data_IF_195956922716
#
_entry.id   IF_195956922716
#
_cell.length_a   1.000
_cell.length_b   1.000
_cell.length_c   1.000
_cell.angle_alpha   90.00
_cell.angle_beta   90.00
_cell.angle_gamma   90.00
#
_symmetry.space_group_name_H-M   'P 1'
#
loop_
_entity.id
_entity.type
_entity.pdbx_description
1 polymer ?
#
# COMPACT_ATOMS: atom_id res chain seq x y z
N UNK A 1 37.81 -14.96 9.39
CA UNK A 1 36.48 -13.60 9.01
C UNK A 1 35.34 -14.39 8.11
N UNK A 2 34.62 -13.97 9.55
CA UNK A 2 33.08 -15.09 8.88
C UNK A 2 32.49 -13.65 8.05
N UNK A 3 31.81 -14.58 6.58
CA UNK A 3 31.29 -13.91 5.78
C UNK A 3 29.72 -13.49 6.32
N UNK A 4 28.69 -12.92 6.26
CA UNK A 4 27.56 -12.22 5.85
C UNK A 4 27.05 -12.01 4.61
N UNK A 5 25.74 -12.39 4.30
CA UNK A 5 24.82 -12.15 3.18
C UNK A 5 23.28 -11.09 4.00
N UNK A 6 23.32 -10.18 3.84
CA UNK A 6 22.14 -9.43 3.65
C UNK A 6 21.22 -8.92 2.32
N UNK A 7 19.77 -9.85 2.60
CA UNK A 7 18.57 -9.82 1.44
C UNK A 7 17.57 -8.66 1.63
N UNK A 8 17.88 -7.69 0.93
CA UNK A 8 17.58 -6.89 0.87
C UNK A 8 15.87 -7.08 -0.03
N UNK A 9 14.38 -6.50 0.61
CA UNK A 9 13.27 -7.16 -0.08
C UNK A 9 12.24 -5.72 -0.52
N UNK A 10 11.71 -5.35 0.79
CA UNK A 10 10.79 -4.55 0.70
C UNK A 10 11.59 -3.60 1.66
N UNK A 11 12.62 -3.24 1.73
CA UNK A 11 13.21 -2.00 3.02
C UNK A 11 14.40 -1.30 2.18
N UNK A 12 14.07 -1.11 0.74
CA UNK A 12 15.16 -0.71 -0.20
C UNK A 12 15.90 0.81 0.03
N UNK A 13 16.67 0.58 1.20
CA UNK A 13 17.56 2.16 1.49
C UNK A 13 18.58 1.19 2.24
N UNK A 14 19.45 2.14 2.50
CA UNK A 14 20.59 2.08 3.28
C UNK A 14 20.41 2.68 4.36
N UNK A 15 19.76 4.10 4.69
CA UNK A 15 19.87 4.12 5.96
C UNK A 15 19.04 3.46 6.87
N UNK A 16 18.80 3.49 8.14
CA UNK A 16 18.36 3.57 9.24
C UNK A 16 17.56 1.88 8.61
N UNK A 17 18.32 0.65 8.13
CA UNK A 17 18.16 -0.16 8.15
C UNK A 17 18.96 -1.74 8.96
N UNK A 18 17.70 -2.22 9.93
CA UNK A 18 18.17 -2.74 10.83
C UNK A 18 18.86 -4.49 10.49
N UNK A 19 18.38 -5.12 9.14
CA UNK A 19 19.77 -5.90 8.92
C UNK A 19 20.70 -6.02 8.60
N UNK A 20 21.01 -4.89 8.05
CA UNK A 20 22.69 -4.26 7.32
C UNK A 20 23.10 -4.00 8.51
N UNK A 21 22.62 -3.31 9.41
CA UNK A 21 22.90 -2.51 10.61
C UNK A 21 23.56 -3.77 11.37
N UNK A 22 23.24 -4.52 11.85
CA UNK A 22 23.05 -5.86 12.67
C UNK A 22 23.90 -6.82 11.84
N UNK A 23 24.20 -7.29 10.56
CA UNK A 23 25.16 -7.66 9.84
C UNK A 23 26.45 -6.79 9.62
N UNK A 24 26.99 -5.27 9.78
CA UNK A 24 27.69 -4.61 9.33
C UNK A 24 28.40 -5.17 10.97
N UNK A 25 27.65 -5.02 11.98
CA UNK A 25 27.73 -5.05 13.66
C UNK A 25 28.37 -6.38 13.73
N UNK A 26 28.29 -7.41 13.59
CA UNK A 26 28.64 -8.81 13.63
C UNK A 26 29.42 -9.86 12.68
N UNK A 27 30.23 -8.96 11.47
CA UNK A 27 30.56 -9.69 10.49
C UNK A 27 31.64 -8.52 9.83
N UNK A 28 32.93 -8.86 9.28
CA UNK A 28 33.49 -7.60 8.69
C UNK A 28 33.80 -7.96 7.16
N UNK A 29 32.72 -8.66 6.45
CA UNK A 29 32.86 -9.05 5.11
C UNK A 29 31.32 -9.44 4.98
N UNK A 30 30.45 -8.08 4.47
CA UNK A 30 29.35 -7.85 4.19
C UNK A 30 28.83 -8.00 2.76
N UNK A 31 28.02 -9.05 2.41
CA UNK A 31 27.76 -8.75 0.49
C UNK A 31 26.33 -8.86 0.81
N UNK A 32 25.57 -7.84 0.39
CA UNK A 32 24.04 -7.28 -0.38
C UNK A 32 23.48 -7.63 -0.92
N UNK A 33 22.52 -8.46 -1.43
CA UNK A 33 21.40 -8.66 -2.64
C UNK A 33 20.46 -8.80 -2.07
N UNK A 34 19.94 -8.07 -3.28
CA UNK A 34 18.17 -8.27 -3.90
C UNK A 34 17.92 -9.35 -5.26
N UNK A 35 16.96 -10.45 -4.78
CA UNK A 35 16.10 -11.09 -6.16
C UNK A 35 15.01 -10.40 -6.21
N UNK A 36 15.06 -10.09 -7.88
CA UNK A 36 13.76 -9.43 -9.05
C UNK A 36 13.07 -11.51 -8.78
N UNK A 37 11.92 -11.48 -7.59
CA UNK A 37 11.55 -12.83 -7.14
C UNK A 37 10.18 -13.20 -8.89
N UNK A 38 10.56 -14.16 -9.32
CA UNK A 38 9.78 -14.52 -10.25
C UNK A 38 8.80 -15.00 -10.17
N UNK A 39 8.71 -15.54 -8.79
CA UNK A 39 6.72 -16.36 -8.37
C UNK A 39 6.21 -15.04 -8.01
N UNK A 40 6.96 -13.81 -7.69
CA UNK A 40 6.21 -12.37 -8.14
C UNK A 40 5.74 -11.95 -8.93
N UNK A 41 6.96 -11.94 -9.61
CA UNK A 41 6.95 -10.95 -11.50
C UNK A 41 6.25 -11.83 -12.28
N UNK A 42 6.32 -12.76 -12.42
CA UNK A 42 6.25 -14.08 -14.10
C UNK A 42 4.50 -13.91 -14.25
N UNK A 43 3.65 -13.79 -13.02
CA UNK A 43 2.23 -13.83 -13.12
C UNK A 43 1.91 -12.18 -13.57
N UNK A 44 2.83 -11.18 -13.48
CA UNK A 44 2.75 -9.45 -13.02
C UNK A 44 2.37 -9.30 -15.18
N UNK A 45 1.76 -7.92 -15.41
CA UNK A 45 1.60 -7.50 -17.06
C UNK A 45 2.87 -7.07 -17.04
N UNK A 46 3.48 -6.72 -18.57
CA UNK A 46 4.78 -6.72 -18.62
C UNK A 46 4.91 -5.24 -18.92
N UNK A 47 3.97 -4.43 -18.72
CA UNK A 47 3.34 -3.03 -18.34
C UNK A 47 3.26 -2.93 -17.08
N UNK A 48 4.46 -3.05 -16.14
CA UNK A 48 3.68 -3.01 -14.52
C UNK A 48 4.98 -2.10 -13.95
N UNK A 49 4.01 -0.46 -13.57
CA UNK A 49 5.21 0.33 -12.65
C UNK A 49 5.50 0.05 -11.70
N UNK A 50 4.85 -0.71 -10.86
CA UNK A 50 5.78 -1.36 -9.36
C UNK A 50 7.49 -2.03 -10.01
N UNK A 51 7.19 -2.89 -10.93
CA UNK A 51 9.07 -3.29 -11.43
C UNK A 51 9.13 -2.11 -11.47
N UNK A 52 9.33 -0.76 -12.40
CA UNK A 52 10.24 0.26 -12.99
C UNK A 52 10.17 0.94 -11.42
N UNK A 53 9.81 0.92 -10.74
CA UNK A 53 10.04 1.79 -9.55
C UNK A 53 10.66 1.08 -8.50
N UNK A 54 10.36 -0.10 -8.57
CA UNK A 54 11.70 -0.86 -7.94
C UNK A 54 13.12 -0.79 -8.45
N UNK A 55 13.44 -1.21 -9.94
CA UNK A 55 14.32 -1.02 -10.57
C UNK A 55 15.16 0.13 -10.46
N UNK A 56 13.99 1.16 -9.98
CA UNK A 56 15.11 2.40 -9.75
C UNK A 56 15.06 2.88 -8.28
N UNK A 57 14.98 2.09 -7.44
CA UNK A 57 15.05 2.20 -6.04
C UNK A 57 16.36 1.34 -6.27
N UNK A 58 16.26 -0.47 -6.66
CA UNK A 58 17.85 -1.09 -6.16
C UNK A 58 18.89 -0.31 -7.35
N UNK A 59 18.55 0.08 -8.39
CA UNK A 59 19.90 1.05 -8.75
C UNK A 59 20.34 2.56 -8.08
N UNK A 60 19.49 2.73 -6.97
CA UNK A 60 19.85 3.94 -6.00
C UNK A 60 20.37 3.44 -4.92
N UNK A 61 20.06 2.18 -4.10
CA UNK A 61 20.93 1.51 -3.53
C UNK A 61 22.07 0.89 -3.69
N UNK A 62 22.10 0.59 -5.06
CA UNK A 62 23.23 -0.10 -5.71
C UNK A 62 24.41 0.83 -5.57
N UNK A 63 23.98 2.43 -6.17
CA UNK A 63 24.80 3.67 -6.16
C UNK A 63 25.26 3.87 -4.48
N UNK A 64 24.57 4.00 -3.47
CA UNK A 64 24.69 4.12 -2.28
C UNK A 64 25.61 3.43 -1.38
N UNK A 65 25.57 1.79 -1.99
CA UNK A 65 26.40 0.99 -1.44
C UNK A 65 27.88 1.13 -1.91
N UNK A 66 27.62 1.14 -3.37
CA UNK A 66 29.16 1.89 -4.60
C UNK A 66 29.79 3.29 -3.37
N UNK A 67 29.24 4.16 -2.74
CA UNK A 67 29.41 5.40 -2.28
C UNK A 67 30.42 5.00 -1.40
N UNK A 68 29.72 3.53 -0.20
CA UNK A 68 30.21 3.30 0.71
C UNK A 68 31.61 2.21 0.55
N UNK A 69 31.97 1.97 -0.35
CA UNK A 69 33.19 0.70 -0.88
C UNK A 69 32.34 -0.63 -1.33
N UNK A 70 31.18 -0.53 -0.89
CA UNK A 70 30.03 -1.50 -1.24
C UNK A 70 29.58 -2.35 -2.17
N UNK A 71 28.77 -2.94 -2.92
CA UNK A 71 27.43 -3.06 -3.83
C UNK A 71 26.57 -4.18 -3.75
N UNK A 72 25.53 -4.05 -4.33
CA UNK A 72 24.19 -4.81 -4.44
C UNK A 72 24.36 -6.15 -5.41
N UNK A 73 24.55 -7.23 -5.21
CA UNK A 73 24.29 -8.43 -6.37
C UNK A 73 22.92 -8.82 -6.42
N UNK A 74 22.23 -8.81 -8.11
CA UNK A 74 21.30 -8.59 -8.11
C UNK A 74 21.37 -9.94 -8.91
N UNK A 75 20.07 -10.51 -8.75
CA UNK A 75 18.96 -11.95 -9.15
C UNK A 75 18.35 -11.97 -9.53
N UNK A 76 18.16 -12.15 -10.40
CA UNK A 76 16.38 -12.94 -11.68
C UNK A 76 15.89 -14.40 -11.17
N UNK A 77 15.14 -14.23 -10.31
CA UNK A 77 14.95 -16.17 -9.56
C UNK A 77 13.81 -16.10 -8.76
N UNK A 78 14.19 -17.34 -8.30
CA UNK A 78 13.30 -17.82 -7.12
C UNK A 78 14.16 -17.69 -6.11
N UNK A 79 13.87 -16.86 -4.94
CA UNK A 79 14.86 -16.73 -3.70
C UNK A 79 14.86 -17.50 -2.64
N UNK A 80 13.71 -18.10 -2.76
CA UNK A 80 13.79 -20.00 -2.25
C UNK A 80 15.16 -20.87 -2.78
N UNK A 81 16.21 -20.62 -4.01
CA UNK A 81 17.02 -21.39 -4.63
C UNK A 81 18.25 -20.20 -4.94
N UNK A 82 17.98 -19.03 -4.76
CA UNK A 82 18.73 -17.86 -5.47
C UNK A 82 19.78 -17.54 -4.06
N UNK A 83 18.88 -17.93 -2.71
CA UNK A 83 19.94 -17.21 -1.59
C UNK A 83 20.76 -18.32 -0.77
N UNK A 84 20.28 -19.44 -0.46
CA UNK A 84 20.76 -20.66 -0.21
C UNK A 84 22.30 -20.80 -1.38
N UNK A 85 22.10 -20.81 -2.83
CA UNK A 85 22.73 -20.59 -3.71
C UNK A 85 24.33 -19.98 -3.37
N UNK A 86 23.41 -18.57 -3.20
CA UNK A 86 24.36 -17.30 -3.08
C UNK A 86 25.33 -17.40 -1.80
N UNK A 87 24.67 -17.65 -0.89
CA UNK A 87 25.35 -17.82 0.61
C UNK A 87 26.21 -18.68 0.26
N UNK A 88 25.69 -20.25 -0.20
CA UNK A 88 27.37 -21.01 -0.40
C UNK A 88 28.16 -20.51 -1.04
N UNK A 89 27.98 -20.17 -2.29
CA UNK A 89 29.06 -19.54 -2.99
C UNK A 89 30.02 -18.27 -2.50
N UNK A 90 29.09 -17.68 -1.52
CA UNK A 90 30.37 -16.98 -0.57
C UNK A 90 30.88 -17.24 0.37
N UNK A 91 30.24 -18.39 0.47
CA UNK A 91 31.05 -19.26 2.39
C UNK A 91 30.18 -18.38 3.05
N UNK A 92 28.69 -17.61 3.23
CA UNK A 92 28.15 -16.86 4.04
C UNK A 92 27.84 -17.80 5.52
N UNK A 93 28.41 -17.32 6.76
CA UNK A 93 27.95 -17.99 7.71
C UNK A 93 26.74 -17.50 8.09
N UNK A 94 26.56 -16.39 7.85
CA UNK A 94 24.77 -16.41 8.03
C UNK A 94 24.08 -14.85 6.60
N UNK A 95 22.85 -15.17 6.86
CA UNK A 95 21.84 -14.44 6.24
C UNK A 95 21.13 -13.08 6.73
N UNK A 96 21.41 -12.11 6.58
CA UNK A 96 20.38 -11.26 7.47
C UNK A 96 19.53 -10.70 6.17
N UNK A 97 18.13 -10.14 7.19
CA UNK A 97 16.99 -9.95 6.45
C UNK A 97 16.16 -9.04 7.31
N UNK A 98 14.94 -8.52 6.78
CA UNK A 98 14.40 -7.46 7.57
C UNK A 98 12.81 -8.67 7.82
N UNK A 99 12.10 -8.45 8.45
CA UNK A 99 11.17 -9.44 8.62
C UNK A 99 9.86 -8.72 7.18
N UNK A 100 8.91 -9.58 6.68
CA UNK A 100 7.61 -9.55 6.15
C UNK A 100 6.61 -10.40 6.66
N UNK A 101 5.69 -9.91 6.72
CA UNK A 101 4.64 -10.35 7.51
C UNK A 101 2.83 -10.75 6.49
N UNK A 102 3.62 -10.44 5.25
CA UNK A 102 2.49 -11.70 4.34
C UNK A 102 2.64 -12.95 4.82
N UNK A 103 1.82 -13.95 4.77
CA UNK A 103 1.66 -15.04 4.46
C UNK A 103 2.30 -16.60 3.80
N UNK A 104 2.52 -15.41 2.42
CA UNK A 104 3.32 -15.81 1.34
C UNK A 104 4.83 -15.76 1.48
N UNK A 105 5.69 -14.14 1.96
CA UNK A 105 6.63 -14.33 2.05
C UNK A 105 7.15 -15.17 3.53
N UNK A 106 6.45 -14.87 4.57
CA UNK A 106 6.59 -15.77 5.96
C UNK A 106 6.91 -17.45 5.21
N UNK A 107 6.27 -17.92 4.63
CA UNK A 107 6.19 -19.42 3.59
C UNK A 107 7.34 -19.27 3.09
N UNK A 108 7.99 -18.50 2.36
CA UNK A 108 8.97 -18.58 1.13
C UNK A 108 10.28 -18.20 2.43
N UNK A 109 10.20 -17.14 3.54
CA UNK A 109 11.18 -17.07 4.55
C UNK A 109 11.97 -18.50 5.27
N UNK A 110 10.50 -19.48 5.21
CA UNK A 110 10.59 -20.88 6.31
C UNK A 110 11.51 -21.48 5.27
N UNK A 111 11.01 -21.66 4.35
CA UNK A 111 12.31 -22.43 3.25
C UNK A 111 13.06 -22.01 2.43
N UNK A 112 13.68 -20.91 2.53
CA UNK A 112 14.71 -20.24 2.51
C UNK A 112 15.83 -20.62 3.72
N UNK A 113 15.07 -20.57 4.73
CA UNK A 113 16.26 -20.27 6.27
C UNK A 113 16.35 -22.27 6.59
N UNK A 114 15.14 -23.50 6.01
CA UNK A 114 15.16 -24.51 6.14
C UNK A 114 16.67 -25.18 5.19
N UNK A 115 16.50 -24.36 4.11
CA UNK A 115 17.78 -24.64 3.06
C UNK A 115 18.90 -24.12 3.56
N UNK A 116 19.12 -22.91 3.89
CA UNK A 116 20.18 -22.33 4.46
C UNK A 116 21.00 -23.10 6.31
N UNK A 117 19.80 -23.67 7.11
CA UNK A 117 20.32 -24.13 8.15
C UNK A 117 21.02 -25.78 7.68
N UNK A 118 20.48 -26.26 6.85
CA UNK A 118 21.14 -27.51 5.87
C UNK A 118 22.33 -27.39 5.24
N UNK A 119 22.78 -26.27 5.24
CA UNK A 119 24.42 -25.96 4.92
C UNK A 119 25.13 -24.93 6.20
N UNK A 120 24.54 -25.79 7.18
CA UNK A 120 24.82 -24.12 8.28
C UNK A 120 25.48 -22.96 8.53
N UNK A 121 24.48 -22.31 7.79
CA UNK A 121 23.88 -21.24 7.42
C UNK A 121 22.61 -20.45 7.77
N UNK A 122 23.07 -19.54 8.94
CA UNK A 122 21.61 -18.99 9.99
C UNK A 122 20.59 -18.07 8.88
N UNK A 123 19.39 -17.84 9.03
CA UNK A 123 18.66 -16.51 8.79
C UNK A 123 18.31 -15.92 9.76
N UNK A 124 18.92 -14.63 10.15
CA UNK A 124 18.56 -13.78 11.25
C UNK A 124 17.47 -12.77 10.79
N UNK A 125 16.47 -12.69 10.93
CA UNK A 125 15.50 -11.39 10.65
C UNK A 125 15.18 -10.23 12.30
N UNK A 126 14.60 -9.50 11.52
CA UNK A 126 14.74 -8.19 12.00
C UNK A 126 13.33 -7.08 11.91
N UNK A 127 12.90 -6.71 12.54
CA UNK A 127 11.92 -6.09 12.52
C UNK A 127 12.30 -4.75 12.09
N UNK A 128 12.00 -4.01 10.89
CA UNK A 128 11.80 -3.10 10.45
C UNK A 128 10.62 -2.36 9.41
N UNK A 129 9.62 -3.07 9.27
CA UNK A 129 8.35 -2.60 8.33
C UNK A 129 7.33 -2.10 9.15
N UNK A 130 7.45 -2.03 10.34
CA UNK A 130 6.62 -1.71 11.57
C UNK A 130 7.44 -1.09 12.51
N UNK A 131 6.78 -0.24 13.24
CA UNK A 131 7.52 -0.04 14.82
C UNK A 131 6.63 -0.84 15.99
N UNK A 132 5.88 -1.09 16.10
CA UNK A 132 5.96 -2.49 16.52
C UNK A 132 5.03 -3.86 16.06
N UNK A 133 5.51 -4.98 16.12
CA UNK A 133 5.30 -6.12 15.41
C UNK A 133 4.81 -7.17 16.21
N UNK A 134 4.08 -8.17 15.92
CA UNK A 134 3.73 -9.17 16.26
C UNK A 134 2.93 -9.22 17.71
N UNK A 135 3.00 -10.31 18.80
CA UNK A 135 2.92 -9.94 19.84
C UNK A 135 3.17 -8.91 20.83
N UNK A 136 3.94 -7.77 20.27
CA UNK A 136 4.45 -6.60 21.15
C UNK A 136 3.24 -5.65 21.67
N UNK A 137 2.24 -5.91 21.26
CA UNK A 137 1.00 -5.33 21.21
C UNK A 137 -0.16 -6.26 21.49
N UNK A 138 -0.32 -6.40 22.77
CA UNK A 138 -1.51 -7.36 22.74
C UNK A 138 -2.16 -6.48 23.74
N UNK A 139 -4.29 -7.19 24.30
CA UNK A 139 -4.39 -6.71 24.97
C UNK A 139 -4.00 -7.09 26.61
N UNK A 140 -4.58 -6.48 27.36
CA UNK A 140 -4.97 -7.00 29.21
C UNK A 140 -5.01 -8.61 28.95
N UNK A 141 -5.73 -8.95 28.46
CA UNK A 141 -6.19 -10.25 28.17
C UNK A 141 -5.13 -11.24 27.32
N UNK A 142 -4.46 -10.55 26.71
CA UNK A 142 -2.91 -11.63 26.12
C UNK A 142 -3.87 -11.57 24.57
N UNK A 143 -5.09 -11.24 23.91
CA UNK A 143 -5.51 -11.40 22.82
C UNK A 143 -4.88 -9.81 21.68
N UNK A 144 -5.12 -10.42 20.52
CA UNK A 144 -4.97 -9.62 19.71
C UNK A 144 -6.04 -8.10 19.66
N UNK A 145 -5.42 -7.05 19.19
CA UNK A 145 -6.20 -5.88 19.50
C UNK A 145 -7.19 -6.33 18.11
N UNK A 146 -8.50 -6.05 18.05
CA UNK A 146 -9.68 -5.97 16.95
C UNK A 146 -10.07 -4.79 16.56
N UNK A 147 -9.82 -3.41 17.58
CA UNK A 147 -10.27 -2.49 17.23
C UNK A 147 -9.34 -1.25 17.38
N UNK A 148 -8.80 0.02 16.28
CA UNK A 148 -8.13 0.19 16.37
C UNK A 148 -7.78 1.69 17.46
N UNK A 149 -9.09 2.27 17.89
CA UNK A 149 -9.05 3.41 19.30
C UNK A 149 -7.53 2.67 20.14
N UNK A 150 -8.12 1.46 20.45
CA UNK A 150 -7.88 0.75 21.90
C UNK A 150 -5.92 0.50 21.23
N UNK A 151 -5.80 -0.28 20.26
CA UNK A 151 -4.38 -0.26 19.92
C UNK A 151 -3.73 1.01 19.86
N UNK A 152 -3.99 1.99 18.95
CA UNK A 152 -3.55 3.41 19.02
C UNK A 152 -2.59 3.62 20.00
N UNK A 153 -3.53 3.89 21.49
CA UNK A 153 -3.81 4.05 22.83
C UNK A 153 -2.87 3.14 23.39
N UNK A 154 -2.80 1.52 22.75
CA UNK A 154 -1.44 0.95 23.63
C UNK A 154 -0.32 1.20 22.86
N UNK A 155 -0.43 1.35 21.81
CA UNK A 155 0.75 1.74 21.32
C UNK A 155 1.67 3.27 21.17
N UNK A 156 0.71 3.75 21.50
CA UNK A 156 1.30 5.37 21.99
C UNK A 156 1.92 5.53 23.74
N UNK A 157 1.28 4.42 24.71
CA UNK A 157 1.67 4.64 25.94
C UNK A 157 3.01 3.76 25.59
N UNK A 158 3.29 2.78 24.78
CA UNK A 158 3.97 1.46 24.91
C UNK A 158 5.68 2.62 24.35
N UNK A 159 5.51 3.31 23.39
CA UNK A 159 6.08 3.84 22.48
C UNK A 159 7.23 4.82 23.39
N UNK A 160 8.14 4.17 23.40
CA UNK A 160 10.11 4.82 24.05
C UNK A 160 10.87 5.51 22.66
N UNK A 161 11.38 6.29 22.83
CA UNK A 161 12.74 6.94 21.95
C UNK A 161 13.46 5.58 21.57
N UNK A 162 13.52 4.45 22.14
CA UNK A 162 14.32 3.33 21.40
C UNK A 162 13.89 2.50 20.70
N UNK A 163 12.31 2.67 20.75
CA UNK A 163 11.68 2.01 19.69
C UNK A 163 11.63 2.81 18.22
N UNK A 164 12.28 4.00 18.31
CA UNK A 164 12.44 5.04 16.95
C UNK A 164 13.56 5.20 16.84
N UNK A 165 15.10 5.04 17.32
CA UNK A 165 16.18 5.03 17.49
C UNK A 165 16.68 4.40 15.89
N UNK A 166 17.18 5.17 14.70
CA UNK A 166 17.57 5.26 13.93
C UNK A 166 18.48 3.64 14.33
N UNK A 167 18.90 2.90 12.83
CA UNK A 167 20.24 2.08 13.01
C UNK A 167 21.27 2.32 11.61
N UNK A 168 22.40 3.15 12.71
CA UNK A 168 23.29 3.77 11.62
C UNK A 168 24.43 2.32 11.08
N UNK A 169 24.68 2.79 10.25
CA UNK A 169 25.92 2.17 9.32
C UNK A 169 27.27 2.76 8.95
N UNK A 170 27.35 3.98 9.09
CA UNK A 170 28.29 4.59 7.98
C UNK A 170 29.67 4.67 8.98
N UNK A 171 29.74 4.09 10.46
CA UNK A 171 30.84 3.80 11.06
C UNK A 171 31.52 2.67 10.88
N UNK A 172 30.75 1.57 10.56
CA UNK A 172 31.12 0.30 9.96
C UNK A 172 30.98 -0.13 8.47
N UNK A 173 30.57 1.46 7.68
CA UNK A 173 30.28 0.75 6.45
C UNK A 173 31.98 -0.03 5.36
N UNK A 174 32.78 0.28 5.78
CA UNK A 174 34.19 -0.66 5.95
C UNK A 174 33.90 -1.72 5.88
N UNK A 175 33.01 -2.30 6.75
CA UNK A 175 32.64 -4.19 6.47
C UNK A 175 32.16 -4.57 5.13
N UNK A 176 31.71 -3.61 4.57
CA UNK A 176 30.97 -3.54 3.12
C UNK A 176 31.76 -4.71 2.18
N UNK A 177 31.41 -5.52 1.61
CA UNK A 177 32.05 -6.04 0.50
C UNK A 177 32.38 -5.28 -0.44
N UNK A 178 33.39 -5.60 -1.06
CA UNK A 178 33.64 -4.96 -2.39
C UNK A 178 32.73 -5.55 -4.09
N UNK A 179 32.44 -4.54 -5.01
CA UNK A 179 31.78 -4.86 -5.90
C UNK A 179 32.79 -6.15 -6.52
N UNK A 180 32.02 -7.45 -6.98
CA UNK A 180 32.85 -8.46 -7.52
C UNK A 180 32.80 -8.49 -9.33
N UNK A 181 33.55 -8.83 -10.18
CA UNK A 181 33.68 -9.26 -11.24
C UNK A 181 32.34 -9.59 -11.67
N UNK A 182 32.05 -8.63 -12.92
CA UNK A 182 30.09 -9.49 -13.14
C UNK A 182 29.09 -8.95 -12.64
N UNK A 183 29.27 -8.40 -11.83
CA UNK A 183 27.91 -7.92 -11.07
C UNK A 183 27.20 -6.68 -11.70
N UNK A 184 26.09 -6.91 -12.33
CA UNK A 184 25.76 -5.36 -12.91
C UNK A 184 23.88 -5.64 -12.87
N UNK A 185 23.27 -4.40 -12.77
CA UNK A 185 21.70 -4.21 -12.82
C UNK A 185 21.49 -4.68 -13.67
N UNK A 186 20.48 -5.70 -14.16
CA UNK A 186 19.98 -5.76 -14.97
C UNK A 186 18.81 -4.67 -15.47
N UNK A 187 18.35 -4.58 -16.71
CA UNK A 187 17.31 -3.79 -17.24
C UNK A 187 16.39 -4.17 -17.26
N UNK A 188 14.96 -3.34 -17.66
CA UNK A 188 13.72 -4.01 -17.25
C UNK A 188 13.20 -5.00 -18.28
N UNK A 189 14.13 -4.93 -19.80
CA UNK A 189 13.86 -5.78 -20.64
C UNK A 189 14.16 -7.47 -20.55
N UNK A 190 15.60 -7.49 -19.71
CA UNK A 190 15.95 -8.77 -18.96
C UNK A 190 15.61 -9.17 -18.30
N UNK A 191 14.80 -8.54 -17.36
CA UNK A 191 13.21 -8.85 -15.98
C UNK A 191 12.18 -9.07 -16.66
N UNK A 192 11.93 -9.15 -18.61
CA UNK A 192 10.61 -9.42 -19.06
C UNK A 192 9.40 -8.47 -19.00
N UNK A 193 10.15 -7.49 -19.03
CA UNK A 193 8.92 -5.97 -18.62
C UNK A 193 9.44 -5.04 -19.86
N UNK A 194 8.70 -4.18 -20.04
CA UNK A 194 8.87 -2.99 -21.39
C UNK A 194 8.85 -1.96 -19.92
N UNK A 195 9.17 -0.53 -20.46
CA UNK A 195 8.90 0.96 -19.91
C UNK A 195 7.51 1.03 -19.78
N UNK A 196 7.57 2.40 -18.56
CA UNK A 196 5.75 2.61 -18.34
C UNK A 196 5.90 3.88 -18.73
N UNK A 197 4.77 4.56 -18.00
CA UNK A 197 4.89 5.77 -18.28
C UNK A 197 5.11 6.35 -17.18
N UNK A 198 5.65 5.83 -15.64
CA UNK A 198 6.19 6.34 -14.45
C UNK A 198 7.25 7.32 -14.70
N UNK A 199 7.54 7.57 -15.62
CA UNK A 199 8.50 8.95 -16.04
C UNK A 199 7.76 9.97 -16.53
N UNK A 200 6.85 10.14 -17.34
CA UNK A 200 5.72 10.92 -17.98
C UNK A 200 4.67 11.42 -16.08
N UNK A 201 4.27 10.59 -15.11
CA UNK A 201 4.21 11.01 -14.33
C UNK A 201 4.97 12.09 -13.42
N UNK A 202 6.12 12.16 -13.85
CA UNK A 202 7.00 12.76 -12.87
C UNK A 202 6.93 12.35 -11.12
N UNK A 203 6.72 10.79 -11.11
CA UNK A 203 7.02 10.42 -9.84
C UNK A 203 8.19 10.35 -9.48
N UNK A 204 9.20 10.85 -8.32
CA UNK A 204 10.33 10.82 -7.64
C UNK A 204 10.39 9.26 -7.48
N UNK A 205 11.71 8.79 -7.44
CA UNK A 205 11.74 6.77 -7.79
C UNK A 205 12.93 6.80 -6.17
N UNK A 206 13.17 6.24 -5.38
CA UNK A 206 13.76 5.56 -4.42
C UNK A 206 13.99 6.25 -3.67
N UNK A 207 15.00 6.17 -2.63
CA UNK A 207 14.77 7.03 -1.42
C UNK A 207 15.06 8.66 -1.34
N UNK A 208 15.91 9.12 -2.59
CA UNK A 208 15.74 10.60 -3.16
C UNK A 208 14.36 11.29 -3.32
N UNK A 209 13.72 9.83 -3.56
CA UNK A 209 12.15 10.69 -3.86
C UNK A 209 11.48 10.71 -2.56
N UNK A 210 11.56 9.68 -2.08
CA UNK A 210 11.10 9.14 -0.70
C UNK A 210 11.56 10.72 0.50
N UNK A 211 12.84 11.23 0.05
CA UNK A 211 13.01 12.01 0.69
C UNK A 211 12.75 13.87 0.81
N UNK A 212 12.67 13.34 -0.76
CA UNK A 212 11.83 14.97 -1.25
C UNK A 212 10.88 15.20 -1.07
N UNK A 213 9.57 14.28 -1.27
CA UNK A 213 8.62 14.32 -0.86
C UNK A 213 8.36 14.42 0.74
N UNK A 214 8.95 14.03 2.02
CA UNK A 214 9.00 13.50 2.96
C UNK A 214 9.28 15.24 3.61
N UNK A 215 10.12 15.90 3.03
CA UNK A 215 10.65 17.30 3.16
C UNK A 215 9.73 18.76 2.58
N UNK A 216 8.70 18.22 1.51
CA UNK A 216 7.50 18.70 0.64
C UNK A 216 6.51 18.67 2.07
N UNK A 217 6.63 16.94 2.28
CA UNK A 217 5.31 17.22 3.44
C UNK A 217 5.50 17.51 4.59
N UNK A 218 6.83 17.64 5.13
CA UNK A 218 6.97 17.98 6.27
C UNK A 218 6.93 19.49 6.76
N UNK A 219 6.98 20.72 5.91
CA UNK A 219 6.40 21.93 5.72
C UNK A 219 4.98 22.19 5.92
N UNK A 220 4.17 21.31 5.60
CA UNK A 220 2.80 21.19 5.52
C UNK A 220 1.69 20.86 6.39
N UNK A 221 2.75 19.82 7.19
CA UNK A 221 2.30 18.53 8.11
C UNK A 221 1.03 18.97 9.03
N UNK A 222 1.14 20.89 9.46
CA UNK A 222 0.57 21.01 10.29
C UNK A 222 -1.60 20.87 10.03
N UNK A 223 -1.17 21.24 8.53
CA UNK A 223 -2.19 21.30 7.85
C UNK A 223 -3.15 19.93 7.78
N UNK A 224 -2.56 19.16 7.79
CA UNK A 224 -3.24 17.57 8.05
C UNK A 224 -4.57 17.24 7.93
N UNK A 225 -4.40 17.75 9.24
CA UNK A 225 -5.93 17.19 9.47
C UNK A 225 -7.19 17.81 9.23
N UNK A 226 -6.67 19.33 8.71
CA UNK A 226 -7.61 19.77 7.84
C UNK A 226 -8.16 19.42 6.71
N UNK A 227 -6.77 19.12 5.29
CA UNK A 227 -6.60 19.03 4.31
C UNK A 227 -6.63 17.69 3.88
N UNK A 228 -6.38 16.47 4.30
CA UNK A 228 -6.27 15.34 4.45
C UNK A 228 -7.38 14.66 3.56
N UNK A 229 -8.57 14.90 3.74
CA UNK A 229 -9.65 14.13 3.39
C UNK A 229 -10.31 15.45 1.62
N UNK A 230 -9.49 16.32 1.30
CA UNK A 230 -9.67 17.10 0.16
C UNK A 230 -9.11 16.92 -0.96
N UNK A 231 -9.20 16.02 -2.24
CA UNK A 231 -8.94 15.01 -2.95
C UNK A 231 -7.55 16.07 -4.22
N UNK A 232 -8.39 16.80 -4.15
CA UNK A 232 -8.38 18.52 -4.95
C UNK A 232 -7.42 19.17 -4.27
N UNK A 233 -7.04 19.20 -2.77
CA UNK A 233 -6.03 19.29 -2.50
C UNK A 233 -4.76 19.26 -2.00
N UNK A 234 -3.31 19.66 -2.11
CA UNK A 234 -2.15 19.31 -1.67
C UNK A 234 -2.10 18.48 -0.20
N UNK A 235 -2.95 17.53 -0.06
CA UNK A 235 -3.20 17.75 1.47
C UNK A 235 -2.56 16.13 2.29
N UNK A 236 -2.32 14.91 1.60
CA UNK A 236 -1.38 13.75 1.61
C UNK A 236 0.00 14.00 1.96
N UNK A 237 0.45 12.98 2.09
CA UNK A 237 2.14 12.74 2.56
C UNK A 237 2.80 12.45 1.28
N UNK A 238 2.06 11.27 0.63
CA UNK A 238 2.23 10.66 -0.62
C UNK A 238 3.57 9.74 -0.22
N UNK A 239 3.70 9.00 0.60
CA UNK A 239 4.46 8.73 1.44
C UNK A 239 4.26 6.77 0.81
N UNK A 240 3.10 6.61 0.96
CA UNK A 240 2.53 5.05 0.54
C UNK A 240 2.95 4.10 0.27
N UNK A 241 3.69 4.87 -1.46
CA UNK A 241 4.56 3.53 -2.33
C UNK A 241 5.78 3.36 -1.90
N UNK A 242 6.78 4.48 -0.99
CA UNK A 242 7.76 4.76 -0.35
C UNK A 242 8.08 3.86 1.12
N UNK A 243 6.92 3.72 2.17
CA UNK A 243 6.18 2.53 2.73
C UNK A 243 6.31 1.10 2.20
N UNK A 244 5.89 1.13 1.22
CA UNK A 244 5.58 -0.21 0.76
C UNK A 244 6.95 -1.49 0.18
N UNK A 245 7.97 0.16 -0.81
CA UNK A 245 9.31 -0.48 -0.90
C UNK A 245 10.21 -0.46 0.15
N UNK A 246 9.92 0.34 1.02
CA UNK A 246 10.91 0.31 2.28
C UNK A 246 12.01 1.22 2.02
N UNK A 247 11.86 2.60 0.88
CA UNK A 247 12.81 3.63 0.89
C UNK A 247 12.93 4.67 1.42
N UNK A 248 12.07 4.76 2.18
CA UNK A 248 12.11 5.21 3.39
C UNK A 248 11.63 4.66 4.66
N UNK A 249 11.89 4.80 6.05
CA UNK A 249 12.03 4.52 7.51
C UNK A 249 10.68 4.68 8.30
N UNK A 250 9.99 3.47 8.66
CA UNK A 250 9.06 3.81 9.03
C UNK A 250 8.98 4.68 10.79
N UNK A 251 10.45 4.53 10.96
CA UNK A 251 11.04 4.92 12.22
C UNK A 251 11.30 6.33 12.20
N UNK A 252 11.74 6.62 10.93
CA UNK A 252 12.19 8.19 10.98
C UNK A 252 11.20 9.19 10.69
N UNK A 253 8.95 8.56 9.85
CA UNK A 253 8.74 8.96 10.10
C UNK A 253 7.90 9.51 11.23
N UNK A 254 7.84 8.24 12.19
CA UNK A 254 7.12 7.94 13.29
C UNK A 254 7.77 9.24 14.39
N UNK A 255 8.86 9.40 14.32
CA UNK A 255 9.99 10.01 15.42
C UNK A 255 9.60 11.29 14.80
N UNK A 256 9.55 11.88 13.47
CA UNK A 256 9.38 13.03 13.23
C UNK A 256 8.26 13.56 13.60
N UNK A 257 7.08 12.82 13.03
CA UNK A 257 5.32 12.82 13.89
C UNK A 257 5.11 12.93 15.24
N UNK A 258 5.82 12.45 16.01
CA UNK A 258 5.77 12.08 17.79
C UNK A 258 6.31 13.47 18.11
N UNK A 259 7.42 14.00 17.19
CA UNK A 259 7.98 15.10 18.29
C UNK A 259 7.87 16.25 18.05
N UNK A 260 6.18 16.63 17.15
CA UNK A 260 5.96 17.96 16.59
C UNK A 260 4.29 17.73 17.48
N UNK A 261 3.88 18.78 17.92
CA UNK A 261 2.72 19.28 18.94
C UNK A 261 1.50 19.83 18.06
N UNK A 262 1.59 19.97 16.65
CA UNK A 262 0.41 19.71 16.09
C UNK A 262 -0.75 19.03 15.88
N UNK A 263 -2.43 19.17 15.40
CA UNK A 263 -2.94 18.44 15.14
C UNK A 263 -2.79 17.98 14.16
N UNK A 264 -2.55 18.01 12.92
CA UNK A 264 -2.30 17.53 11.54
C UNK A 264 -1.10 16.45 11.96
N UNK A 265 0.69 16.64 12.65
CA UNK A 265 1.12 15.44 12.93
C UNK A 265 0.92 14.87 13.68
N UNK A 266 -0.11 14.90 14.89
CA UNK A 266 -0.68 14.09 15.49
C UNK A 266 -1.93 12.67 14.96
N UNK A 267 -2.73 13.66 13.84
CA UNK A 267 -3.09 12.63 12.99
C UNK A 267 -2.44 11.81 11.93
N UNK A 268 -1.73 12.39 11.43
CA UNK A 268 -0.33 11.60 10.63
C UNK A 268 0.07 10.81 10.68
N UNK A 269 0.60 10.80 12.32
CA UNK A 269 0.89 9.81 12.94
C UNK A 269 0.39 8.38 13.47
N UNK A 270 -1.13 9.07 13.68
CA UNK A 270 -2.12 7.80 13.34
C UNK A 270 -2.64 7.17 12.19
N UNK A 271 -1.69 8.00 11.21
CA UNK A 271 -2.44 6.65 10.30
C UNK A 271 -0.76 6.00 9.49
N UNK A 272 0.01 6.09 10.42
CA UNK A 272 1.28 5.50 10.55
C UNK A 272 0.98 4.41 11.43
N UNK A 273 0.30 4.76 12.38
CA UNK A 273 -0.37 3.32 13.44
C UNK A 273 -1.19 3.00 13.11
N UNK A 274 -2.25 3.15 12.04
CA UNK A 274 -3.62 2.24 10.98
C UNK A 274 -2.60 1.28 10.65
N UNK A 275 -1.21 1.68 9.64
CA UNK A 275 -0.31 0.73 9.24
C UNK A 275 -0.09 -0.62 9.80
N UNK A 276 0.48 -0.06 10.96
CA UNK A 276 0.60 -1.20 11.95
C UNK A 276 -0.11 -1.69 12.63
N UNK A 277 -1.14 -1.72 12.63
CA UNK A 277 -2.26 -2.49 13.22
C UNK A 277 -3.08 -3.22 11.91
N UNK A 278 -3.43 -2.78 10.35
CA UNK A 278 -3.59 -3.84 9.50
C UNK A 278 -1.74 -5.09 9.10
N UNK A 279 -0.76 -4.81 9.80
CA UNK A 279 0.12 -5.57 9.52
C UNK A 279 -0.24 -6.35 11.13
N UNK A 280 -0.29 -5.99 12.24
CA UNK A 280 -1.12 -6.73 13.41
C UNK A 280 -1.78 -7.86 12.92
N UNK A 281 -3.54 -7.35 12.88
CA UNK A 281 -3.79 -8.01 11.96
C UNK A 281 -3.64 -8.90 11.18
N UNK A 282 -2.64 -9.09 10.23
CA UNK A 282 -3.00 -9.58 8.99
C UNK A 282 -1.56 -11.12 9.33
N UNK A 283 -1.05 -10.68 10.85
CA UNK A 283 -0.20 -11.56 11.44
C UNK A 283 -0.88 -12.47 11.97
N UNK A 284 -1.82 -11.93 13.16
CA UNK A 284 -2.50 -13.03 14.05
C UNK A 284 -4.12 -13.52 13.19
N UNK A 285 -4.77 -12.99 12.18
CA UNK A 285 -5.57 -13.70 11.30
C UNK A 285 -5.47 -13.91 9.77
N UNK A 286 -4.39 -14.19 9.22
CA UNK A 286 -4.06 -14.37 8.06
C UNK A 286 -4.95 -15.01 7.46
N UNK A 287 -6.15 -15.66 7.62
CA UNK A 287 -6.99 -15.69 7.16
C UNK A 287 -8.10 -14.87 6.40
N UNK A 288 -8.10 -13.62 6.79
CA UNK A 288 -8.50 -12.17 6.15
C UNK A 288 -8.05 -12.44 4.60
N UNK A 289 -7.12 -12.76 3.92
CA UNK A 289 -6.62 -12.88 2.79
C UNK A 289 -7.66 -13.59 2.18
N UNK A 290 -8.20 -14.26 2.56
CA UNK A 290 -9.12 -14.94 1.61
C UNK A 290 -10.60 -15.12 2.09
N UNK A 291 -10.82 -15.19 3.26
CA UNK A 291 -11.67 -14.69 4.02
C UNK A 291 -12.36 -13.63 4.36
N UNK A 292 -13.48 -13.06 5.50
CA UNK A 292 -13.75 -11.95 5.79
C UNK A 292 -12.96 -11.90 7.49
N UNK A 293 -12.49 -10.92 7.83
CA UNK A 293 -12.23 -11.04 9.19
C UNK A 293 -13.51 -11.41 10.07
N UNK A 294 -14.50 -10.99 9.97
CA UNK A 294 -16.10 -11.42 10.70
C UNK A 294 -16.41 -12.66 9.74
N UNK A 295 -16.27 -13.81 10.02
CA UNK A 295 -17.00 -15.49 9.54
C UNK A 295 -18.16 -15.15 9.13
N UNK A 296 -18.93 -14.87 9.69
CA UNK A 296 -20.37 -14.55 9.53
C UNK A 296 -20.49 -13.96 8.29
N UNK A 297 -19.56 -12.76 8.09
CA UNK A 297 -20.21 -12.34 6.67
C UNK A 297 -19.39 -12.97 5.35
N UNK A 298 -19.32 -13.94 5.35
CA UNK A 298 -18.76 -15.30 4.31
C UNK A 298 -19.71 -15.42 4.08
N UNK A 299 -21.25 -15.59 4.17
CA UNK A 299 -22.00 -15.96 3.79
C UNK A 299 -23.12 -15.06 2.93
N UNK A 300 -22.59 -13.87 3.24
CA UNK A 300 -22.76 -13.12 2.58
C UNK A 300 -23.45 -12.83 0.39
N UNK A 301 -24.30 -12.83 0.11
CA UNK A 301 -24.60 -13.66 -1.34
C UNK A 301 -24.41 -12.23 -2.00
N UNK A 302 -23.07 -12.00 -3.27
CA UNK A 302 -22.81 -11.18 -3.72
C UNK A 302 -23.49 -11.54 -4.96
N UNK A 303 -23.45 -10.04 -5.92
CA UNK A 303 -23.99 -10.39 -7.13
C UNK A 303 -23.01 -10.46 -8.15
N UNK A 304 -23.42 -11.37 -9.20
CA UNK A 304 -23.04 -11.68 -10.20
C UNK A 304 -23.12 -10.51 -11.43
N UNK A 305 -22.44 -9.64 -11.43
CA UNK A 305 -22.53 -7.80 -12.45
C UNK A 305 -21.49 -8.25 -13.00
N UNK A 306 -20.77 -8.44 -14.19
CA UNK A 306 -19.22 -8.28 -14.62
C UNK A 306 -19.64 -7.19 -15.77
N UNK A 307 -20.70 -6.52 -15.81
CA UNK A 307 -20.85 -5.12 -16.64
C UNK A 307 -20.73 -4.04 -16.14
N UNK A 308 -21.75 -4.24 -14.26
CA UNK A 308 -21.23 -2.74 -13.36
C UNK A 308 -19.57 -2.82 -13.14
N UNK A 309 -19.41 -4.30 -13.46
CA UNK A 309 -17.64 -4.01 -12.24
C UNK A 309 -17.20 -3.47 -13.44
N UNK A 310 -17.58 -3.98 -14.68
CA UNK A 310 -16.31 -3.11 -15.83
C UNK A 310 -16.64 -1.81 -16.16
N UNK A 311 -17.75 -1.43 -16.07
CA UNK A 311 -18.22 -0.02 -15.56
C UNK A 311 -17.71 0.85 -14.44
N UNK A 312 -17.47 0.02 -13.47
CA UNK A 312 -17.15 0.88 -12.24
C UNK A 312 -15.14 0.85 -12.55
N UNK A 313 -14.59 -0.59 -12.86
CA UNK A 313 -13.35 -0.34 -13.26
C UNK A 313 -12.44 0.63 -14.31
N UNK A 314 -13.79 0.60 -15.03
CA UNK A 314 -13.16 1.99 -16.60
C UNK A 314 -13.45 3.35 -16.04
N UNK A 315 -14.25 3.54 -15.01
CA UNK A 315 -14.71 4.98 -14.32
C UNK A 315 -15.81 5.26 -15.55
N UNK A 316 -17.15 4.53 -15.34
CA UNK A 316 -17.85 5.08 -16.17
C UNK A 316 -19.66 4.45 -15.23
N UNK A 317 -19.43 5.05 -14.67
CA UNK A 317 -20.17 4.18 -13.33
C UNK A 317 -21.52 5.54 -13.04
N UNK A 318 -21.53 6.60 -14.17
CA UNK A 318 -22.37 7.99 -13.86
C UNK A 318 -22.24 8.62 -12.64
N UNK A 319 -21.62 8.31 -11.54
CA UNK A 319 -21.05 8.98 -10.83
C UNK A 319 -20.00 9.75 -10.11
N UNK A 320 -19.91 11.12 -10.69
CA UNK A 320 -18.92 11.82 -11.11
C UNK A 320 -17.16 11.67 -10.20
N UNK A 321 -17.73 11.74 -9.01
CA UNK A 321 -16.34 11.05 -7.86
C UNK A 321 -16.16 10.35 -8.06
N UNK A 322 -16.70 9.06 -7.98
CA UNK A 322 -16.26 7.50 -8.04
C UNK A 322 -15.50 7.31 -9.81
N UNK A 323 -16.26 8.13 -10.83
CA UNK A 323 -15.33 7.80 -11.76
C UNK A 323 -14.21 8.55 -11.98
N UNK A 324 -13.72 10.05 -11.42
CA UNK A 324 -13.16 10.20 -11.15
C UNK A 324 -11.76 9.75 -10.49
N UNK A 325 -12.36 9.11 -9.09
CA UNK A 325 -11.65 8.28 -8.68
C UNK A 325 -11.05 6.92 -9.15
N UNK A 326 -12.15 6.15 -9.88
CA UNK A 326 -11.44 4.98 -10.65
C UNK A 326 -10.22 5.13 -11.89
N UNK A 327 -10.56 6.81 -13.16
CA UNK A 327 -9.85 7.22 -13.82
C UNK A 327 -8.32 7.79 -12.82
N UNK A 328 -8.49 8.36 -11.87
CA UNK A 328 -6.98 8.70 -10.96
C UNK A 328 -6.36 7.40 -10.78
N UNK A 329 -6.98 5.75 -10.49
CA UNK A 329 -6.09 5.07 -9.87
C UNK A 329 -5.50 4.33 -11.53
N UNK A 330 -6.48 4.63 -12.50
CA UNK A 330 -5.54 3.67 -13.75
C UNK A 330 -4.57 4.65 -14.29
N UNK A 331 -4.89 6.09 -14.46
CA UNK A 331 -3.64 6.87 -15.01
C UNK A 331 -2.38 6.83 -14.23
N UNK A 332 -2.78 7.71 -12.68
CA UNK A 332 -1.63 7.56 -11.65
C UNK A 332 -1.07 6.35 -10.94
N UNK A 333 -1.81 4.83 -10.87
CA UNK A 333 -1.56 4.31 -9.70
C UNK A 333 -1.54 4.52 -8.66
N UNK A 334 -2.31 5.57 -7.96
CA UNK A 334 -2.42 5.93 -6.85
C UNK A 334 -3.42 6.18 -6.66
N UNK A 335 -4.87 6.59 -5.86
CA UNK A 335 -5.94 7.26 -5.76
C UNK A 335 -5.63 7.28 -3.80
N UNK A 336 -6.06 8.64 -3.73
CA UNK A 336 -6.61 9.51 -2.48
C UNK A 336 -7.78 8.35 -1.55
N UNK A 337 -7.12 8.55 0.06
CA UNK A 337 -7.70 7.36 0.61
C UNK A 337 -8.94 7.64 0.72
N UNK A 338 -9.67 8.99 0.95
CA UNK A 338 -11.03 9.32 0.65
C UNK A 338 -11.97 8.78 -0.78
N UNK A 339 -11.09 8.74 -1.25
CA UNK A 339 -11.64 8.21 -2.77
C UNK A 339 -11.47 6.67 -2.62
N UNK A 340 -10.57 5.84 -2.32
CA UNK A 340 -10.33 4.50 -1.92
C UNK A 340 -11.97 3.96 -0.93
N UNK A 341 -12.15 4.95 -0.11
CA UNK A 341 -13.33 4.56 1.06
C UNK A 341 -14.76 4.73 0.15
N UNK A 342 -14.54 5.65 -1.02
CA UNK A 342 -16.01 6.22 -1.22
C UNK A 342 -15.75 4.92 -2.70
N UNK A 343 -15.09 4.65 -3.56
CA UNK A 343 -14.96 3.59 -4.72
C UNK A 343 -15.21 2.09 -3.76
N UNK A 344 -14.50 1.63 -2.89
CA UNK A 344 -14.78 0.49 -2.81
C UNK A 344 -16.33 0.34 -1.97
N UNK A 345 -16.46 1.33 -1.21
CA UNK A 345 -18.25 1.25 -0.64
C UNK A 345 -18.90 1.63 -1.89
N UNK A 346 -18.59 2.07 -2.93
CA UNK A 346 -19.59 2.05 -4.08
C UNK A 346 -20.03 0.53 -4.71
N UNK A 347 -18.81 -0.28 -4.85
CA UNK A 347 -18.87 -1.58 -5.40
C UNK A 347 -19.55 -1.92 -4.67
N UNK A 348 -19.00 -2.43 -3.26
CA UNK A 348 -19.75 -3.15 -2.37
C UNK A 348 -21.39 -2.75 -1.92
N UNK A 349 -21.62 -1.63 -1.80
CA UNK A 349 -22.93 -1.50 -1.43
C UNK A 349 -23.93 -0.83 -2.04
N UNK A 350 -23.20 -0.09 -3.30
CA UNK A 350 -24.45 0.20 -4.57
C UNK A 350 -24.72 -0.75 -5.38
N UNK A 351 -23.15 -1.44 -5.76
CA UNK A 351 -23.25 -2.26 -7.08
C UNK A 351 -23.88 -3.64 -6.54
N UNK A 352 -23.39 -4.08 -5.29
CA UNK A 352 -23.22 -5.65 -4.13
C UNK A 352 -22.48 -6.39 -5.13
N UNK A 353 -21.34 -6.14 -5.09
CA UNK A 353 -20.21 -7.04 -6.31
C UNK A 353 -19.26 -7.51 -4.69
N UNK A 354 -19.03 -8.32 -4.97
CA UNK A 354 -17.88 -8.98 -3.87
C UNK A 354 -16.44 -8.12 -3.62
N UNK A 355 -16.18 -7.42 -2.68
CA UNK A 355 -14.72 -6.71 -2.18
C UNK A 355 -13.53 -7.46 -2.73
N UNK A 356 -13.43 -8.44 -2.54
CA UNK A 356 -12.11 -9.70 -3.09
C UNK A 356 -12.09 -8.98 -4.54
N UNK A 357 -13.24 -8.77 -5.62
CA UNK A 357 -13.03 -8.58 -6.61
C UNK A 357 -12.56 -7.23 -7.00
N UNK A 358 -13.08 -6.10 -6.03
CA UNK A 358 -12.30 -4.33 -5.98
C UNK A 358 -10.81 -4.84 -5.24
N UNK A 359 -11.00 -5.83 -4.50
CA UNK A 359 -9.13 -5.83 -4.07
C UNK A 359 -8.38 -6.30 -4.89
N UNK A 360 -8.31 -7.04 -5.78
CA UNK A 360 -7.84 -7.51 -6.66
C UNK A 360 -7.48 -6.52 -8.08
N UNK A 361 -8.53 -6.08 -8.21
CA UNK A 361 -8.24 -5.09 -9.28
C UNK A 361 -7.23 -3.84 -8.50
N UNK A 362 -7.47 -3.50 -6.99
CA UNK A 362 -6.60 -2.55 -6.92
C UNK A 362 -5.17 -2.92 -6.44
N UNK A 363 -5.15 -4.54 -6.20
CA UNK A 363 -3.78 -4.88 -6.41
C UNK A 363 -3.00 -5.15 -7.28
N UNK A 364 -3.98 -4.99 -8.39
CA UNK A 364 -3.22 -5.00 -9.81
C UNK A 364 -2.88 -3.79 -10.22
N UNK A 365 -3.86 -2.38 -9.63
CA UNK A 365 -3.56 -1.09 -10.46
C UNK A 365 -2.67 -0.47 -9.72
N UNK A 366 -2.63 -0.48 -8.12
CA UNK A 366 -1.94 0.49 -7.17
C UNK A 366 -0.52 0.39 -7.26
N UNK A 367 0.39 1.26 -7.29
CA UNK A 367 1.80 0.91 -7.26
C UNK A 367 2.06 1.42 -5.50
N UNK A 368 1.10 1.77 -4.53
CA UNK A 368 1.68 1.33 -3.54
C UNK A 368 0.72 -0.45 -2.54
N UNK A 369 0.41 -0.79 -3.50
CA UNK A 369 0.01 -2.12 -3.17
C UNK A 369 0.37 -2.42 -2.07
N UNK A 370 -0.25 -2.87 -0.88
CA UNK A 370 0.56 -3.23 0.61
C UNK A 370 -0.71 -4.46 0.70
N UNK A 371 -1.01 -5.44 0.88
CA UNK A 371 -1.58 -6.71 1.39
C UNK A 371 -2.48 -6.31 2.48
N UNK A 372 -1.85 -5.78 3.41
CA UNK A 372 -2.02 -5.46 4.83
C UNK A 372 -3.01 -4.38 4.73
N UNK A 373 -2.56 -3.47 4.13
CA UNK A 373 -3.28 -2.23 4.17
C UNK A 373 -4.67 -2.24 2.99
N UNK A 374 -4.54 -2.73 1.58
CA UNK A 374 -5.23 -3.14 0.99
C UNK A 374 -6.73 -3.89 1.31
N UNK A 375 -6.10 -4.86 1.91
CA UNK A 375 -7.20 -5.86 2.41
C UNK A 375 -8.22 -5.28 3.66
N UNK A 376 -7.58 -4.97 4.80
CA UNK A 376 -7.99 -3.85 5.68
C UNK A 376 -8.85 -2.87 5.72
N UNK A 377 -8.43 -1.95 4.09
CA UNK A 377 -9.56 -0.76 4.07
C UNK A 377 -10.58 -1.40 3.02
N UNK A 378 -10.27 -2.69 2.29
CA UNK A 378 -11.19 -3.36 1.61
C UNK A 378 -12.40 -3.97 2.59
N UNK A 379 -12.05 -4.59 3.35
CA UNK A 379 -13.05 -5.04 4.56
C UNK A 379 -13.41 -3.92 5.53
N UNK A 380 -12.49 -3.19 5.37
CA UNK A 380 -13.45 -1.66 6.29
C UNK A 380 -14.60 -1.50 5.65
N UNK A 381 -15.04 -0.86 4.09
CA UNK A 381 -15.59 -0.92 3.70
C UNK A 381 -16.47 -1.61 3.09
N UNK A 382 -16.48 -2.63 3.12
CA UNK A 382 -17.44 -4.12 3.13
C UNK A 382 -18.02 -4.06 4.49
N UNK A 383 -17.56 -3.94 5.55
CA UNK A 383 -18.36 -4.19 7.02
C UNK A 383 -17.77 -5.23 7.61
N UNK A 384 -17.30 -6.19 6.60
CA UNK A 384 -17.01 -7.59 7.05
C UNK A 384 -15.54 -7.24 7.93
N UNK A 385 -14.51 -6.56 8.06
CA UNK A 385 -13.18 -6.61 8.62
C UNK A 385 -13.32 -6.18 9.79
N UNK A 386 -12.00 -5.59 10.73
CA UNK A 386 -11.99 -5.62 11.66
C UNK A 386 -11.75 -4.08 11.74
N UNK A 387 -12.65 -3.67 12.85
CA UNK A 387 -13.54 -2.12 13.25
C UNK A 387 -13.43 -1.40 12.04
N UNK A 388 -14.54 -2.35 11.46
CA UNK A 388 -14.94 -1.91 10.26
C UNK A 388 -16.13 -0.58 10.47
N UNK A 389 -16.27 -0.17 9.44
CA UNK A 389 -17.54 0.31 9.12
C UNK A 389 -19.06 -0.38 9.17
N UNK A 390 -19.84 0.57 10.27
CA UNK A 390 -21.03 -0.20 10.41
C UNK A 390 -21.78 -0.36 9.01
N UNK A 391 -22.37 -1.78 8.87
CA UNK A 391 -22.75 -1.97 7.73
C UNK A 391 -23.93 -1.30 7.30
N UNK A 392 -24.73 -0.80 7.91
CA UNK A 392 -25.88 0.34 7.65
C UNK A 392 -25.53 1.32 6.88
N UNK A 393 -24.12 2.43 7.77
CA UNK A 393 -23.75 3.31 7.12
C UNK A 393 -23.44 2.92 5.95
N UNK A 394 -24.18 3.56 4.45
CA UNK A 394 -24.00 3.63 3.16
C UNK A 394 -23.42 4.20 2.41
N UNK A 395 -21.87 5.22 1.87
CA UNK A 395 -21.94 6.48 1.49
C UNK A 395 -22.87 6.62 0.75
N UNK A 396 -23.51 7.92 0.67
CA UNK A 396 -24.43 8.29 -0.89
C UNK A 396 -23.57 8.78 -1.62
N UNK A 397 -23.02 8.53 -3.08
CA UNK A 397 -21.54 8.96 -3.33
C UNK A 397 -21.84 10.38 -3.80
N UNK A 398 -22.98 10.78 -4.04
CA UNK A 398 -23.07 12.66 -4.52
C UNK A 398 -22.93 13.51 -3.04
N UNK A 399 -23.19 13.04 -2.20
CA UNK A 399 -23.09 14.06 -0.87
C UNK A 399 -21.58 13.83 -0.46
N UNK A 400 -20.87 13.04 -0.89
CA UNK A 400 -19.16 12.59 -0.52
C UNK A 400 -18.73 13.89 -1.68
N UNK A 401 -19.08 13.64 -3.05
CA UNK A 401 -18.68 14.36 -3.93
C UNK A 401 -18.71 16.02 -3.43
N UNK A 402 -20.03 16.61 -3.36
CA UNK A 402 -20.41 17.79 -2.92
C UNK A 402 -19.33 18.29 -1.17
N UNK A 403 -19.47 16.87 -0.50
CA UNK A 403 -18.83 17.56 0.70
C UNK A 403 -17.31 17.21 0.69
N UNK A 404 -16.60 16.82 -0.62
CA UNK A 404 -15.33 15.93 -0.62
C UNK A 404 -14.52 17.12 -1.28
N UNK A 405 -14.95 17.52 -2.66
CA UNK A 405 -14.81 18.35 -4.10
C UNK A 405 -15.75 19.11 -3.83
N UNK A 406 -16.02 19.70 -3.02
CA UNK A 406 -17.31 21.14 -3.14
C UNK A 406 -17.87 21.91 -4.63
N UNK A 407 -16.28 22.06 -4.93
CA UNK A 407 -16.23 23.03 -6.56
C UNK A 407 -15.70 21.95 -7.79
N UNK A 408 -15.68 20.90 -7.17
CA UNK A 408 -15.84 19.24 -8.64
C UNK A 408 -14.32 19.83 -9.08
N UNK A 409 -13.23 20.39 -8.70
CA UNK A 409 -11.87 20.76 -8.99
C UNK A 409 -11.14 18.94 -9.88
N UNK A 410 -11.86 18.16 -8.26
CA UNK A 410 -11.00 16.80 -9.07
C UNK A 410 -11.74 15.99 -9.93
N UNK A 411 -13.10 16.27 -9.51
CA UNK A 411 -13.59 15.43 -10.81
C UNK A 411 -13.53 16.21 -12.38
N UNK A 412 -13.24 17.53 -12.10
CA UNK A 412 -13.08 17.95 -13.98
C UNK A 412 -11.63 17.78 -13.82
N UNK A 413 -10.84 17.02 -12.77
CA UNK A 413 -9.25 16.80 -13.58
C UNK A 413 -9.27 15.76 -14.41
N UNK A 414 -10.44 14.63 -14.24
CA UNK A 414 -10.50 13.23 -14.34
C UNK A 414 -11.64 13.00 -14.55
N UNK A 415 -12.60 13.79 -15.16
CA UNK A 415 -13.53 13.61 -15.86
C UNK A 415 -13.97 14.77 -16.43
N UNK A 416 -12.80 15.31 -17.60
CA UNK A 416 -12.95 16.68 -18.33
C UNK A 416 -14.12 17.01 -19.10
N UNK A 417 -14.78 15.65 -19.65
CA UNK A 417 -15.76 15.83 -20.10
C UNK A 417 -17.24 16.43 -19.56
N UNK A 418 -17.07 16.67 -18.18
CA UNK A 418 -18.23 17.52 -17.46
C UNK A 418 -17.76 18.84 -17.59
N UNK A 419 -16.82 19.56 -18.19
CA UNK A 419 -16.63 20.89 -17.67
C UNK A 419 -17.20 21.93 -17.82
N UNK A 420 -18.02 21.83 -18.94
CA UNK A 420 -19.14 22.68 -19.24
C UNK A 420 -20.36 22.48 -18.52
N UNK A 421 -20.55 21.35 -17.64
CA UNK A 421 -21.85 21.59 -16.93
C UNK A 421 -22.09 22.02 -16.00
N UNK A 422 -23.07 22.79 -16.19
CA UNK A 422 -23.37 23.89 -14.61
C UNK A 422 -23.04 23.51 -13.56
N UNK A 423 -22.03 23.83 -12.17
CA UNK A 423 -21.73 23.76 -11.04
C UNK A 423 -22.83 22.63 -10.27
N UNK A 424 -23.89 23.54 -10.19
CA UNK A 424 -25.21 23.27 -9.29
C UNK A 424 -25.53 21.56 -9.92
N UNK A 425 -24.88 21.19 -11.28
CA UNK A 425 -25.02 19.85 -11.50
C UNK A 425 -23.83 18.62 -12.06
N UNK A 426 -22.58 19.55 -11.19
CA UNK A 426 -21.55 18.61 -11.61
C UNK A 426 -21.32 17.37 -11.01
N UNK A 427 -22.10 17.40 -9.54
CA UNK A 427 -21.99 16.10 -8.76
C UNK A 427 -22.97 15.20 -8.82
N UNK A 428 -24.17 15.32 -9.80
CA UNK A 428 -25.30 14.60 -10.68
C UNK A 428 -25.71 15.47 -11.57
N UNK A 429 -25.03 15.29 -12.60
CA UNK A 429 -25.06 15.65 -14.17
C UNK A 429 -26.27 15.03 -14.34
N UNK A 430 -27.15 13.92 -14.28
CA UNK A 430 -28.06 13.17 -14.83
C UNK A 430 -29.54 14.03 -14.27
N UNK A 431 -29.39 14.95 -13.44
CA UNK A 431 -30.39 15.35 -13.18
C UNK A 431 -30.62 16.83 -13.78
N UNK A 432 -29.62 17.05 -15.04
CA UNK A 432 -30.00 17.99 -15.73
C UNK A 432 -31.04 18.00 -16.61
N UNK A 433 -31.88 19.18 -17.07
CA UNK A 433 -33.26 18.92 -17.99
C UNK A 433 -32.53 18.48 -19.43
N UNK A 434 -33.48 18.04 -20.42
CA UNK A 434 -33.19 18.68 -21.92
C UNK A 434 -32.86 19.87 -22.15
N UNK A 435 -33.11 20.90 -21.63
CA UNK A 435 -33.49 22.54 -21.68
C UNK A 435 -31.54 22.51 -20.93
N UNK A 436 -31.01 22.19 -20.33
CA UNK A 436 -30.01 22.67 -19.52
C UNK A 436 -28.50 21.58 -20.31
N UNK A 437 -28.77 19.94 -20.62
CA UNK A 437 -28.06 19.52 -21.67
C UNK A 437 -27.74 20.16 -23.43
N UNK A 438 -28.62 20.67 -23.53
CA UNK A 438 -28.37 21.15 -24.92
C UNK A 438 -27.60 22.72 -24.44
N UNK A 439 -27.63 23.55 -23.89
CA UNK A 439 -26.85 24.25 -23.34
C UNK A 439 -25.73 23.99 -23.13
N UNK A 440 -25.80 23.19 -22.28
CA UNK A 440 -24.49 23.26 -21.73
C UNK A 440 -23.32 22.45 -23.16
N UNK A 441 -23.88 21.54 -23.94
CA UNK A 441 -23.40 20.92 -24.90
C UNK A 441 -23.64 19.23 -24.55
N UNK A 442 -23.27 18.96 -23.68
CA UNK A 442 -22.88 17.54 -22.69
C UNK A 442 -24.54 16.83 -22.43
N UNK A 443 -24.59 15.52 -22.86
CA UNK A 443 -25.96 14.84 -23.15
C UNK A 443 -25.49 13.88 -22.31
N UNK A 444 -26.69 13.60 -21.62
CA UNK A 444 -26.13 12.22 -20.47
C UNK A 444 -26.69 11.29 -21.26
N UNK A 445 -25.62 10.18 -21.26
CA UNK A 445 -26.26 8.76 -22.15
C UNK A 445 -25.35 8.75 -23.44
N UNK A 446 -24.74 10.35 -23.60
CA UNK A 446 -24.11 10.13 -25.25
C UNK A 446 -22.01 10.30 -24.71
N UNK A 447 -22.26 11.42 -24.05
CA UNK A 447 -21.31 12.48 -23.73
C UNK A 447 -20.53 11.75 -22.53
N UNK A 448 -21.86 11.58 -21.59
CA UNK A 448 -21.04 10.90 -20.18
C UNK A 448 -22.31 10.15 -19.92
N UNK A 449 -21.96 9.21 -18.79
CA UNK A 449 -22.59 8.07 -18.57
C UNK A 449 -24.29 8.40 -17.86
N UNK A 450 -25.23 7.20 -18.13
CA UNK A 450 -26.21 7.33 -17.35
C UNK A 450 -26.16 6.44 -15.66
N UNK A 451 -26.28 7.15 -14.74
CA UNK A 451 -26.04 6.35 -13.17
C UNK A 451 -26.33 4.40 -13.70
N UNK A 452 -25.30 3.84 -13.78
CA UNK A 452 -25.55 2.14 -13.62
C UNK A 452 -26.48 2.00 -12.82
N UNK A 453 -26.37 2.57 -11.21
CA UNK A 453 -27.72 2.06 -9.99
C UNK A 453 -28.23 3.26 -10.14
N UNK A 454 -29.61 3.13 -9.41
CA UNK A 454 -30.23 4.06 -8.61
C UNK A 454 -29.24 3.98 -6.78
N UNK A 455 -28.89 4.75 -5.93
CA UNK A 455 -28.66 4.67 -5.41
C UNK A 455 -29.48 4.05 -3.84
N UNK A 456 -30.73 4.73 -4.27
CA UNK A 456 -31.60 4.93 -2.55
C UNK A 456 -31.81 3.26 -3.23
N UNK A 457 -32.57 2.41 -4.27
CA UNK A 457 -32.75 1.47 -4.26
C UNK A 457 -31.87 0.44 -3.74
N UNK A 458 -30.41 0.61 -4.29
CA UNK A 458 -29.30 -0.29 -3.97
C UNK A 458 -28.55 0.06 -2.37
N UNK A 459 -29.29 1.11 -1.89
CA UNK A 459 -28.83 1.17 -0.57
C UNK A 459 -29.82 0.27 0.29
N UNK A 460 -31.12 0.15 -0.18
CA UNK A 460 -32.56 -0.84 0.70
C UNK A 460 -31.74 -2.42 0.07
N UNK A 461 -31.94 -2.73 -1.19
CA UNK A 461 -30.79 -3.85 -1.14
C UNK A 461 -30.10 -4.56 -0.25
N UNK A 462 -29.04 -3.49 -0.27
CA UNK A 462 -27.59 -3.85 0.52
C UNK A 462 -28.15 -4.11 2.37
N UNK A 463 -28.94 -2.90 2.37
CA UNK A 463 -29.75 -3.60 4.29
C UNK A 463 -30.08 -5.20 4.50
N UNK A 464 -31.20 -5.17 3.02
CA UNK A 464 -32.00 -6.55 3.56
C UNK A 464 -30.29 -7.74 3.08
N UNK A 465 -29.77 -7.68 2.11
CA UNK A 465 -28.36 -8.14 2.33
C UNK A 465 -27.60 -8.68 3.52
N UNK A 466 -27.38 -7.44 4.58
CA UNK A 466 -26.11 -7.94 5.20
C UNK A 466 -27.25 -8.49 6.47
N UNK A 467 -28.79 -7.98 6.74
CA UNK A 467 -29.95 -8.43 7.69
C UNK A 467 -29.85 -9.94 7.56
N UNK A 468 -29.54 -10.15 6.01
CA UNK A 468 -30.46 -11.86 6.71
C UNK A 468 -29.28 -12.65 6.92
N UNK A 469 -28.22 -11.88 6.73
CA UNK A 469 -26.60 -12.88 7.85
C UNK A 469 -26.57 -12.97 9.14
N UNK A 470 -27.19 -11.99 9.83
CA UNK A 470 -26.91 -11.54 10.84
C UNK A 470 -28.40 -12.36 11.66
N UNK A 471 -29.20 -12.47 11.32
CA UNK A 471 -30.88 -13.80 11.33
C UNK A 471 -30.67 -14.92 11.21
N UNK A 472 -29.61 -15.00 10.44
CA UNK A 472 -29.08 -16.76 10.57
C UNK A 472 -27.79 -17.10 11.79
N UNK A 473 -27.64 -16.24 11.95
CA UNK A 473 -26.27 -16.58 13.45
C UNK A 473 -26.71 -16.12 14.89
N UNK A 474 -28.02 -16.39 15.32
CA UNK A 474 -28.64 -16.04 16.27
C UNK A 474 -29.25 -17.05 16.79
#
# INVERSE_FOLDING_TARGET
>A
MSVALVWFRRDLRVQDHAALHHALNAHRRVHCVFVFDRTILDPLPRCDRRVEFILRAVEEVDAALRAMGGALIVRHGDPREEIPRLAGELGAAAVYANRDYEPSAIARDAEVNRRLAAADCQLLDFKDQVVFERDELMTQGGTPFSVFTPYKNAWLRRLTPRDLEPFPIEAMAAHLAPPRAGDRLPGLEELGFVATDLAALRLPTGMSGAQMLFRDFAERIDDYAAKRDYPAQKGCSYLSAYLRFGTVSIRQLAAYAHAQSSRGAATWLSELIWRDFYHAILWHHPRVVTGCFKPEFDALRWDDAPELLAAWQAGRTGYPLVDAAMRQLDQAGWMHNRLRMVAASFLTKDLGIDWRRGEAWFAEKLLDFDLAANNGGWQWAASTGCDAQPWFRIFNPVTQSEKFDPEGRFILRYVPELREVPPKYLHAPWRMSAADQAACGVIIGRDYPVPVVDHAVARECTLRRYKSVRSQGG
#
